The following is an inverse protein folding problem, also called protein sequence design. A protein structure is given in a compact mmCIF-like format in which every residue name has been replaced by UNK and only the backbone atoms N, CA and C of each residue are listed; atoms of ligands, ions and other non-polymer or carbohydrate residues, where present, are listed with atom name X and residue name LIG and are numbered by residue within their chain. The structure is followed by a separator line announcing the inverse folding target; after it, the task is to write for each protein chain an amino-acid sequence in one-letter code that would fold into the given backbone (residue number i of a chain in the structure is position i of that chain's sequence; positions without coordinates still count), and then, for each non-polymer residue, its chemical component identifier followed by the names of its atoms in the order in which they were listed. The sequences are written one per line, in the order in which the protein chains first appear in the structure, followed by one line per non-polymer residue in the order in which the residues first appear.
data_IF_919460909475
#
_entry.id   IF_919460909475
#
_cell.length_a   1.000
_cell.length_b   1.000
_cell.length_c   1.000
_cell.angle_alpha   90.00
_cell.angle_beta   90.00
_cell.angle_gamma   90.00
#
_symmetry.space_group_name_H-M   'P 1'
#
loop_
_entity.id
_entity.type
_entity.pdbx_description
1 polymer ?
#
# COMPACT_ATOMS: atom_id res chain seq x y z
N UNK A 1 -108.33 -48.21 93.09
CA UNK A 1 -107.34 -47.98 93.86
C UNK A 1 -106.76 -47.41 93.27
N UNK A 2 -106.50 -45.96 93.69
CA UNK A 2 -105.87 -44.69 93.51
C UNK A 2 -104.15 -45.15 93.63
N UNK A 3 -103.21 -45.26 92.89
CA UNK A 3 -101.75 -45.14 92.96
C UNK A 3 -101.05 -44.20 93.32
N UNK A 4 -101.02 -43.73 94.51
CA UNK A 4 -100.23 -42.56 95.08
C UNK A 4 -99.06 -41.76 94.36
N UNK A 5 -99.70 -40.86 93.45
CA UNK A 5 -98.31 -39.82 93.09
C UNK A 5 -97.32 -39.79 93.96
N UNK A 6 -96.39 -40.33 93.98
CA UNK A 6 -95.22 -39.77 94.71
C UNK A 6 -94.22 -38.86 93.84
N UNK A 7 -95.04 -37.44 94.98
CA UNK A 7 -94.20 -36.18 94.19
C UNK A 7 -92.56 -37.03 94.24
N UNK A 8 -92.13 -36.47 93.61
CA UNK A 8 -90.27 -36.64 93.49
C UNK A 8 -89.87 -35.82 94.25
N UNK A 9 -90.74 -34.95 95.01
CA UNK A 9 -89.59 -33.87 95.78
C UNK A 9 -90.63 -33.99 97.07
N UNK A 10 -89.59 -33.74 98.16
CA UNK A 10 -90.39 -34.16 99.25
C UNK A 10 -91.04 -33.02 100.14
N UNK A 11 -90.73 -31.47 99.25
CA UNK A 11 -91.66 -29.84 99.30
C UNK A 11 -91.81 -29.61 97.83
N UNK A 12 -92.87 -29.13 97.50
CA UNK A 12 -93.11 -28.28 96.82
C UNK A 12 -92.18 -26.72 96.96
N UNK A 13 -91.39 -26.48 97.34
CA UNK A 13 -90.41 -25.39 97.50
C UNK A 13 -89.21 -25.81 97.10
N UNK A 14 -88.71 -27.68 97.08
CA UNK A 14 -87.60 -28.32 96.82
C UNK A 14 -87.63 -28.65 95.31
N UNK A 15 -89.19 -28.81 94.89
CA UNK A 15 -89.62 -28.87 93.46
C UNK A 15 -89.80 -27.69 92.44
N UNK A 16 -89.71 -26.43 93.16
CA UNK A 16 -89.67 -25.05 92.47
C UNK A 16 -88.44 -24.68 92.22
N UNK A 17 -87.80 -25.43 93.20
CA UNK A 17 -86.15 -25.41 93.36
C UNK A 17 -85.27 -25.96 92.66
N UNK A 18 -85.62 -26.95 92.01
CA UNK A 18 -85.52 -27.80 91.13
C UNK A 18 -85.47 -27.53 89.34
N UNK A 19 -86.41 -27.36 89.04
CA UNK A 19 -87.06 -26.95 88.15
C UNK A 19 -86.06 -25.11 87.79
N UNK A 20 -86.33 -24.21 89.00
CA UNK A 20 -85.68 -22.82 88.39
C UNK A 20 -84.01 -23.63 88.08
N UNK A 21 -83.18 -24.41 88.97
CA UNK A 21 -82.16 -24.47 88.72
C UNK A 21 -81.61 -25.45 87.66
N UNK A 22 -82.77 -26.28 87.14
CA UNK A 22 -82.85 -27.26 85.62
C UNK A 22 -82.37 -26.04 84.76
N UNK A 23 -83.69 -25.03 84.90
CA UNK A 23 -84.23 -24.04 83.84
C UNK A 23 -82.47 -22.98 83.51
N UNK A 24 -82.15 -22.35 84.55
CA UNK A 24 -80.54 -21.98 85.23
C UNK A 24 -79.78 -22.69 84.15
N UNK A 25 -79.70 -24.15 84.56
CA UNK A 25 -78.76 -25.17 83.73
C UNK A 25 -78.58 -24.86 82.11
N UNK A 26 -80.13 -24.84 81.40
CA UNK A 26 -80.18 -25.26 80.15
C UNK A 26 -79.93 -23.33 79.90
N UNK A 27 -80.78 -22.90 80.37
CA UNK A 27 -80.24 -21.43 80.05
C UNK A 27 -78.86 -21.05 79.43
N UNK A 28 -78.09 -21.22 80.63
CA UNK A 28 -76.70 -20.92 80.79
C UNK A 28 -75.55 -21.73 79.69
N UNK A 29 -76.35 -23.22 79.22
CA UNK A 29 -75.96 -23.88 77.88
C UNK A 29 -76.46 -23.36 76.52
N UNK A 30 -77.83 -22.85 76.65
CA UNK A 30 -77.78 -21.92 75.35
C UNK A 30 -76.92 -21.12 75.14
N UNK A 31 -76.39 -20.34 76.49
CA UNK A 31 -75.43 -19.23 76.46
C UNK A 31 -74.44 -18.97 76.03
N UNK A 32 -73.90 -20.65 76.25
CA UNK A 32 -72.52 -20.63 76.45
C UNK A 32 -72.35 -21.09 74.52
N UNK A 33 -73.44 -22.12 74.54
CA UNK A 33 -73.39 -22.46 73.09
C UNK A 33 -73.57 -21.25 71.86
N UNK A 34 -73.66 -20.14 72.06
CA UNK A 34 -74.53 -19.15 71.72
C UNK A 34 -72.60 -18.21 71.47
N UNK A 35 -72.13 -18.28 72.72
CA UNK A 35 -71.07 -17.77 72.39
C UNK A 35 -70.15 -18.40 71.82
N UNK A 36 -70.45 -19.50 72.01
CA UNK A 36 -69.11 -20.77 70.79
C UNK A 36 -69.39 -20.85 69.90
N UNK A 37 -70.38 -20.26 69.32
CA UNK A 37 -71.17 -20.15 67.61
C UNK A 37 -70.23 -19.17 67.37
N UNK A 38 -70.90 -17.63 68.01
CA UNK A 38 -70.40 -16.67 68.04
C UNK A 38 -68.60 -16.29 67.73
N UNK A 39 -68.02 -16.88 68.73
CA UNK A 39 -66.87 -17.08 68.23
C UNK A 39 -66.08 -17.57 67.12
N UNK A 40 -66.55 -18.97 66.94
CA UNK A 40 -66.19 -19.87 65.38
C UNK A 40 -66.88 -18.82 64.50
N UNK A 41 -67.85 -17.77 64.43
CA UNK A 41 -68.51 -17.54 63.47
C UNK A 41 -67.69 -16.25 62.70
N UNK A 42 -67.06 -15.33 64.11
CA UNK A 42 -66.11 -14.33 63.70
C UNK A 42 -64.75 -15.18 63.13
N UNK A 43 -64.32 -16.34 64.13
CA UNK A 43 -63.10 -16.80 63.53
C UNK A 43 -62.99 -17.19 61.83
N UNK A 44 -64.16 -17.75 61.91
CA UNK A 44 -63.80 -18.15 60.23
C UNK A 44 -64.11 -16.50 59.30
N UNK A 45 -64.52 -15.44 59.95
CA UNK A 45 -64.49 -13.89 59.13
C UNK A 45 -62.95 -14.01 58.80
N UNK A 46 -62.17 -13.45 60.42
CA UNK A 46 -61.19 -13.62 60.37
C UNK A 46 -60.48 -14.12 59.06
N UNK A 47 -60.38 -15.61 59.52
CA UNK A 47 -59.55 -16.66 58.51
C UNK A 47 -59.79 -16.27 57.26
N UNK A 48 -61.05 -16.25 56.86
CA UNK A 48 -61.67 -15.71 55.10
C UNK A 48 -61.08 -14.48 54.71
N UNK A 49 -60.59 -13.70 55.60
CA UNK A 49 -60.31 -12.43 55.58
C UNK A 49 -58.59 -12.47 55.23
N UNK A 50 -58.13 -13.04 55.90
CA UNK A 50 -56.59 -13.51 55.86
C UNK A 50 -56.34 -14.63 54.49
N UNK A 51 -57.03 -14.76 54.31
CA UNK A 51 -57.16 -15.75 52.68
C UNK A 51 -57.22 -14.56 51.96
N UNK A 52 -58.63 -13.96 51.98
CA UNK A 52 -58.31 -13.09 50.93
C UNK A 52 -57.83 -11.97 50.78
N UNK A 53 -56.89 -11.44 52.01
CA UNK A 53 -55.85 -10.64 51.68
C UNK A 53 -54.57 -11.82 50.49
N UNK A 54 -54.21 -12.53 51.21
CA UNK A 54 -53.05 -13.25 50.64
C UNK A 54 -53.25 -13.46 49.41
N UNK A 55 -54.62 -13.91 48.75
CA UNK A 55 -55.13 -13.82 47.36
C UNK A 55 -54.89 -12.88 46.67
N UNK A 56 -55.31 -11.13 46.86
CA UNK A 56 -55.21 -10.40 46.70
C UNK A 56 -53.65 -9.79 46.44
N UNK A 57 -52.92 -10.36 47.52
CA UNK A 57 -51.25 -9.83 47.28
C UNK A 57 -50.73 -11.09 46.24
N UNK A 58 -51.18 -12.24 46.02
CA UNK A 58 -50.91 -12.96 44.81
C UNK A 58 -51.34 -12.23 43.61
N UNK A 59 -52.20 -12.35 43.50
CA UNK A 59 -53.05 -11.36 42.37
C UNK A 59 -52.48 -9.92 41.58
N UNK A 60 -52.32 -9.23 42.56
CA UNK A 60 -51.30 -8.40 42.56
C UNK A 60 -49.62 -8.52 42.02
N UNK A 61 -49.27 -9.25 43.07
CA UNK A 61 -47.87 -10.03 42.19
C UNK A 61 -47.66 -10.16 41.23
N UNK A 62 -48.43 -11.65 40.75
CA UNK A 62 -48.87 -12.08 39.08
C UNK A 62 -48.96 -11.27 37.98
N UNK A 63 -49.85 -9.65 38.74
CA UNK A 63 -50.33 -8.89 37.20
C UNK A 63 -48.58 -8.19 37.21
N UNK A 64 -47.87 -7.66 38.50
CA UNK A 64 -46.72 -6.93 37.92
C UNK A 64 -45.77 -7.81 37.41
N UNK A 65 -45.73 -8.69 37.99
CA UNK A 65 -45.08 -9.80 37.15
C UNK A 65 -45.18 -10.06 35.39
N UNK A 66 -46.40 -9.88 35.30
CA UNK A 66 -47.02 -9.75 34.25
C UNK A 66 -46.29 -8.45 33.16
N UNK A 67 -46.77 -7.57 33.73
CA UNK A 67 -46.20 -5.83 33.00
C UNK A 67 -44.75 -6.02 32.93
N UNK A 68 -44.54 -6.16 34.00
CA UNK A 68 -42.56 -6.48 33.87
C UNK A 68 -41.99 -7.70 32.63
N UNK A 69 -42.97 -8.77 32.93
CA UNK A 69 -42.56 -9.46 31.28
C UNK A 69 -42.64 -9.38 30.33
N UNK A 70 -43.80 -8.48 30.07
CA UNK A 70 -44.26 -7.35 28.93
C UNK A 70 -43.55 -6.33 28.49
N UNK A 71 -42.73 -5.54 29.68
CA UNK A 71 -41.83 -4.69 29.35
C UNK A 71 -40.41 -5.04 28.61
N UNK A 72 -39.86 -6.25 29.71
CA UNK A 72 -38.80 -6.85 29.35
C UNK A 72 -39.21 -7.60 27.75
N UNK A 73 -39.75 -8.15 27.10
CA UNK A 73 -40.19 -8.27 25.94
C UNK A 73 -40.50 -7.45 24.77
N UNK A 74 -40.86 -6.40 25.41
CA UNK A 74 -40.50 -5.19 24.56
C UNK A 74 -39.22 -4.52 24.11
N UNK A 75 -38.42 -4.61 25.30
CA UNK A 75 -36.50 -4.59 25.04
C UNK A 75 -36.08 -4.67 24.59
N UNK A 76 -36.60 -6.11 24.64
CA UNK A 76 -35.97 -7.34 24.04
C UNK A 76 -35.98 -7.82 22.19
N UNK A 77 -37.54 -7.06 22.06
CA UNK A 77 -37.39 -7.00 20.67
C UNK A 77 -36.81 -6.03 20.12
N UNK A 78 -36.62 -4.38 21.06
CA UNK A 78 -36.27 -3.39 19.97
C UNK A 78 -34.72 -3.40 20.10
N UNK A 79 -34.45 -4.87 20.86
CA UNK A 79 -32.40 -5.11 20.87
C UNK A 79 -32.18 -5.31 19.70
N UNK A 80 -33.16 -6.72 19.40
CA UNK A 80 -33.28 -7.01 18.40
C UNK A 80 -32.59 -6.26 17.03
N UNK A 81 -34.04 -5.82 17.17
CA UNK A 81 -34.46 -4.60 15.75
C UNK A 81 -33.33 -3.91 16.11
N UNK A 82 -32.65 -3.31 16.47
CA UNK A 82 -31.45 -2.34 16.65
C UNK A 82 -30.54 -3.38 15.99
N UNK A 83 -29.98 -4.52 16.59
CA UNK A 83 -28.62 -5.01 16.05
C UNK A 83 -28.89 -5.29 14.95
N UNK A 84 -30.31 -5.91 14.08
CA UNK A 84 -30.68 -6.38 13.11
C UNK A 84 -30.40 -5.37 12.07
N UNK A 85 -30.53 -3.94 12.16
CA UNK A 85 -30.41 -2.89 11.49
C UNK A 85 -28.96 -2.52 11.63
N UNK A 86 -28.07 -2.69 12.38
CA UNK A 86 -26.91 -2.37 13.05
C UNK A 86 -26.03 -3.42 11.52
N UNK A 87 -26.37 -4.39 12.04
CA UNK A 87 -25.73 -5.82 10.95
C UNK A 87 -26.38 -5.59 9.61
N UNK A 88 -27.24 -4.86 8.92
CA UNK A 88 -27.53 -4.49 7.73
C UNK A 88 -27.07 -3.41 7.22
N UNK A 89 -26.61 -2.08 8.27
CA UNK A 89 -25.67 -1.12 7.58
C UNK A 89 -24.21 -1.23 7.57
N UNK A 90 -23.85 -2.56 8.45
CA UNK A 90 -22.79 -2.86 8.21
C UNK A 90 -22.37 -3.64 7.07
N UNK A 91 -23.34 -4.74 6.52
CA UNK A 91 -23.46 -5.64 5.06
C UNK A 91 -23.05 -4.41 4.07
N UNK A 92 -23.88 -3.86 4.17
CA UNK A 92 -24.47 -2.26 3.09
C UNK A 92 -22.56 -1.64 3.21
N UNK A 93 -21.94 -1.34 4.21
CA UNK A 93 -20.85 -0.45 4.10
C UNK A 93 -19.67 -1.08 3.46
N UNK A 94 -19.63 -2.65 4.20
CA UNK A 94 -19.02 -3.76 3.52
C UNK A 94 -18.87 -3.66 1.76
N UNK A 95 -20.47 -4.30 1.65
CA UNK A 95 -20.30 -4.59 0.44
C UNK A 95 -20.19 -3.04 -0.60
N UNK A 96 -20.03 -1.72 -0.28
CA UNK A 96 -19.68 -0.52 -0.50
C UNK A 96 -18.05 -0.32 -1.18
N UNK A 97 -17.61 -0.86 0.44
CA UNK A 97 -16.28 -0.64 0.27
C UNK A 97 -15.53 -1.96 -0.73
N UNK A 98 -16.06 -3.07 -0.85
CA UNK A 98 -15.21 -3.73 -1.51
C UNK A 98 -15.34 -3.64 -3.14
N UNK A 99 -16.65 -3.41 -3.51
CA UNK A 99 -16.92 -2.63 -4.50
C UNK A 99 -15.80 -1.92 -4.79
N UNK A 100 -15.72 -0.60 -4.38
CA UNK A 100 -14.77 0.37 -4.20
C UNK A 100 -13.42 -0.10 -4.26
N UNK A 101 -12.90 -1.03 -3.70
CA UNK A 101 -11.58 -1.89 -3.56
C UNK A 101 -12.19 -2.55 -4.80
N UNK A 102 -12.33 -3.17 -5.28
CA UNK A 102 -13.05 -3.84 -7.06
C UNK A 102 -12.49 -2.71 -7.87
N UNK A 103 -13.04 -1.53 -7.79
CA UNK A 103 -12.99 -0.30 -8.81
C UNK A 103 -11.39 0.24 -8.82
N UNK A 104 -10.84 0.56 -7.63
CA UNK A 104 -9.26 0.85 -7.33
C UNK A 104 -8.24 -0.15 -7.90
N UNK A 105 -8.69 -1.40 -8.26
CA UNK A 105 -7.67 -2.28 -8.69
C UNK A 105 -7.88 -2.66 -9.96
N UNK A 106 -9.03 -2.67 -10.53
CA UNK A 106 -9.16 -2.62 -12.09
C UNK A 106 -8.57 -0.96 -12.41
N UNK A 107 -8.37 -0.12 -11.63
CA UNK A 107 -7.37 1.12 -12.07
C UNK A 107 -6.35 1.22 -12.18
N UNK A 108 -5.91 0.64 -10.97
CA UNK A 108 -4.25 -0.25 -10.85
C UNK A 108 -4.03 -0.76 -12.15
N UNK A 109 -4.60 -1.76 -12.35
CA UNK A 109 -4.63 -2.58 -13.65
C UNK A 109 -4.16 -2.26 -14.53
N UNK A 110 -5.59 -1.34 -15.07
CA UNK A 110 -5.47 -0.04 -16.50
C UNK A 110 -4.33 0.83 -16.45
N UNK A 111 -4.21 1.50 -15.61
CA UNK A 111 -2.53 1.79 -15.55
C UNK A 111 -1.07 1.22 -15.69
N UNK A 112 -1.50 0.59 -14.86
CA UNK A 112 -0.07 -0.62 -15.07
C UNK A 112 0.15 -1.36 -16.91
N UNK A 113 -1.23 -1.46 -17.38
CA UNK A 113 -1.02 -1.62 -18.72
C UNK A 113 -0.33 -0.27 -19.36
N UNK A 114 -0.99 0.81 -19.22
CA UNK A 114 -0.69 1.86 -19.82
C UNK A 114 0.36 2.46 -19.91
N UNK A 115 1.39 2.09 -18.74
CA UNK A 115 2.36 2.34 -18.63
C UNK A 115 3.30 1.63 -19.44
N UNK A 116 2.81 0.06 -19.71
CA UNK A 116 4.10 -0.35 -20.24
C UNK A 116 4.09 -0.35 -21.96
N UNK A 117 2.61 0.10 -22.07
CA UNK A 117 1.98 0.39 -23.45
C UNK A 117 2.98 1.82 -24.17
N UNK A 118 3.37 2.67 -23.14
CA UNK A 118 4.21 4.36 -23.26
C UNK A 118 5.52 3.86 -23.08
N UNK A 119 6.30 2.93 -22.07
CA UNK A 119 7.71 2.15 -22.08
C UNK A 119 7.95 1.74 -23.49
N UNK A 120 6.71 0.92 -24.15
CA UNK A 120 6.79 0.26 -25.14
C UNK A 120 7.05 1.08 -26.54
N UNK A 121 6.12 2.34 -26.80
CA UNK A 121 6.50 3.75 -27.48
C UNK A 121 7.51 4.36 -27.60
N UNK A 122 8.25 4.29 -25.70
CA UNK A 122 9.36 4.69 -26.21
C UNK A 122 10.83 4.37 -26.78
N UNK A 123 10.69 2.71 -26.60
CA UNK A 123 11.08 2.07 -27.23
C UNK A 123 11.24 2.47 -28.33
N UNK A 124 10.47 2.52 -29.15
CA UNK A 124 10.00 2.38 -30.68
C UNK A 124 10.54 3.98 -31.11
N UNK A 125 9.94 5.15 -30.19
CA UNK A 125 10.73 6.14 -30.73
C UNK A 125 12.43 6.16 -30.57
N UNK A 126 12.90 5.97 -29.41
CA UNK A 126 14.72 5.65 -29.74
C UNK A 126 14.98 4.93 -30.87
N UNK A 127 14.29 3.28 -31.08
CA UNK A 127 15.21 3.23 -32.33
C UNK A 127 14.23 3.93 -33.09
N UNK A 128 13.61 4.72 -33.75
CA UNK A 128 13.18 5.71 -34.90
C UNK A 128 14.14 6.87 -34.79
N UNK A 129 15.03 7.03 -33.51
CA UNK A 129 15.65 8.36 -33.08
C UNK A 129 17.20 7.80 -33.84
N UNK A 130 17.43 6.44 -33.27
CA UNK A 130 18.44 5.56 -34.10
C UNK A 130 18.97 5.52 -35.13
N UNK A 131 17.77 5.11 -36.11
CA UNK A 131 17.80 5.14 -37.36
C UNK A 131 17.51 6.33 -38.17
N UNK A 132 17.22 7.26 -37.60
CA UNK A 132 16.91 8.81 -38.39
C UNK A 132 18.86 9.12 -38.02
N UNK A 133 19.42 9.38 -37.16
CA UNK A 133 20.72 9.14 -36.89
C UNK A 133 21.98 8.76 -38.34
N UNK A 134 21.84 7.40 -38.22
CA UNK A 134 22.10 7.39 -38.93
C UNK A 134 22.25 6.92 -40.66
N UNK A 135 20.89 7.69 -41.03
CA UNK A 135 20.37 8.41 -42.04
C UNK A 135 21.03 9.33 -42.18
N UNK A 136 20.90 10.45 -41.33
CA UNK A 136 21.67 11.30 -41.14
C UNK A 136 23.28 11.40 -41.36
N UNK A 137 24.13 10.78 -40.93
CA UNK A 137 25.73 10.23 -40.54
C UNK A 137 25.91 9.88 -42.44
N UNK A 138 25.12 8.45 -42.83
CA UNK A 138 25.29 8.67 -43.82
C UNK A 138 24.76 9.35 -45.00
N UNK A 139 24.10 10.63 -44.88
CA UNK A 139 24.00 11.76 -45.72
C UNK A 139 25.26 12.92 -45.80
N UNK A 140 25.63 12.97 -44.59
CA UNK A 140 27.09 13.59 -43.98
C UNK A 140 28.36 12.89 -44.98
N UNK A 141 28.36 11.84 -44.51
CA UNK A 141 29.43 11.06 -45.06
C UNK A 141 29.52 11.11 -46.79
N UNK A 142 28.50 11.01 -48.02
CA UNK A 142 28.54 10.94 -48.82
C UNK A 142 28.35 12.68 -49.48
N UNK A 143 27.84 13.59 -48.92
CA UNK A 143 28.20 15.02 -48.57
C UNK A 143 29.44 15.13 -48.74
N UNK A 144 30.60 14.63 -47.63
CA UNK A 144 32.00 14.49 -47.69
C UNK A 144 32.83 14.58 -48.68
N UNK A 145 31.89 13.25 -49.11
CA UNK A 145 33.00 12.17 -50.19
C UNK A 145 32.91 13.51 -51.61
N UNK A 146 31.45 13.78 -51.67
CA UNK A 146 31.26 15.05 -52.92
C UNK A 146 32.55 15.94 -53.22
N UNK A 147 32.16 16.59 -51.62
CA UNK A 147 33.22 17.97 -51.52
C UNK A 147 34.78 17.42 -52.12
N UNK A 148 35.38 16.29 -51.32
CA UNK A 148 36.60 15.77 -51.41
C UNK A 148 36.80 15.68 -53.20
N UNK A 149 35.77 14.83 -54.02
CA UNK A 149 35.66 15.21 -55.33
C UNK A 149 35.85 16.22 -55.65
N UNK A 150 34.88 17.51 -55.80
CA UNK A 150 34.81 18.71 -56.30
C UNK A 150 36.48 19.58 -56.34
N UNK A 151 36.51 19.40 -54.72
CA UNK A 151 37.95 19.75 -54.83
C UNK A 151 38.94 19.31 -55.39
N UNK A 152 38.99 18.11 -55.58
CA UNK A 152 39.95 17.57 -56.64
C UNK A 152 39.86 17.90 -58.05
N UNK A 153 38.76 18.08 -58.62
CA UNK A 153 38.69 18.30 -59.82
C UNK A 153 38.62 20.16 -60.20
N UNK A 154 38.54 20.94 -59.02
CA UNK A 154 38.93 21.89 -58.85
C UNK A 154 40.36 21.83 -59.08
N UNK A 155 41.49 21.33 -58.38
CA UNK A 155 43.21 21.11 -58.60
C UNK A 155 43.29 20.61 -60.20
N UNK A 156 42.34 19.74 -60.58
CA UNK A 156 42.49 19.36 -61.85
C UNK A 156 42.63 20.61 -63.15
N UNK A 157 41.48 21.03 -62.87
CA UNK A 157 41.17 22.66 -63.68
C UNK A 157 42.11 23.66 -63.64
N UNK A 158 42.54 23.75 -62.36
CA UNK A 158 43.90 24.34 -62.01
C UNK A 158 44.99 24.20 -62.55
N UNK A 159 45.53 22.72 -62.56
CA UNK A 159 46.30 22.60 -63.48
C UNK A 159 46.38 22.45 -64.99
N UNK A 160 45.54 22.16 -65.28
CA UNK A 160 45.00 22.75 -67.16
C UNK A 160 44.94 24.02 -67.23
N UNK A 161 45.09 25.11 -66.49
CA UNK A 161 44.87 26.22 -66.64
C UNK A 161 46.12 26.88 -66.18
N UNK A 162 47.58 26.10 -65.62
CA UNK A 162 48.65 26.51 -65.35
C UNK A 162 49.43 25.90 -66.43
N UNK A 163 48.61 25.13 -67.35
CA UNK A 163 49.53 23.78 -68.83
C UNK A 163 49.00 24.91 -69.78
N UNK A 164 48.12 25.31 -69.97
CA UNK A 164 47.33 26.70 -70.74
C UNK A 164 48.25 27.88 -71.13
N UNK A 165 48.49 28.47 -69.90
CA UNK A 165 49.51 29.83 -69.25
C UNK A 165 50.56 29.03 -69.62
N UNK A 166 51.63 28.10 -69.41
CA UNK A 166 53.07 27.51 -69.89
C UNK A 166 52.91 27.47 -71.67
N UNK A 167 51.91 27.23 -71.72
CA UNK A 167 51.58 27.22 -73.73
C UNK A 167 51.84 28.62 -74.30
N UNK A 168 50.86 28.54 -73.67
CA UNK A 168 50.62 30.52 -74.49
C UNK A 168 52.18 31.17 -74.49
N UNK A 169 53.01 31.14 -72.95
CA UNK A 169 54.32 31.72 -73.23
C UNK A 169 55.30 31.09 -73.65
N UNK A 170 55.49 29.76 -73.96
CA UNK A 170 56.43 28.87 -74.74
C UNK A 170 55.90 29.53 -76.60
N UNK A 171 54.77 29.59 -76.50
CA UNK A 171 53.79 30.72 -77.96
C UNK A 171 54.66 31.90 -78.27
N UNK A 172 54.60 32.43 -77.21
CA UNK A 172 54.69 33.74 -77.34
C UNK A 172 56.20 33.82 -77.59
N UNK A 173 57.35 33.00 -76.22
CA UNK A 173 59.17 32.61 -76.75
C UNK A 173 59.31 31.93 -78.08
N UNK A 174 58.24 31.18 -79.01
CA UNK A 174 58.42 31.29 -79.80
C UNK A 174 58.38 31.79 -81.20
N UNK A 175 57.32 32.71 -81.07
CA UNK A 175 57.15 34.03 -81.71
C UNK A 175 58.11 35.11 -81.27
N UNK A 176 58.71 35.54 -80.65
CA UNK A 176 59.68 36.14 -80.46
C UNK A 176 61.17 35.41 -80.80
N UNK A 177 61.27 34.46 -80.79
CA UNK A 177 62.52 33.89 -81.52
C UNK A 177 62.48 33.19 -83.13
N UNK A 178 61.28 33.64 -83.38
CA UNK A 178 61.23 33.64 -84.62
C UNK A 178 61.15 35.05 -85.32
N UNK A 179 60.97 35.75 -84.73
CA UNK A 179 61.21 37.19 -85.00
C UNK A 179 62.97 37.78 -85.48
N UNK A 180 63.81 36.98 -83.71
CA UNK A 180 65.09 37.36 -83.62
C UNK A 180 66.07 36.55 -84.72
N UNK A 181 65.05 35.71 -85.13
CA UNK A 181 65.90 34.30 -86.62
C UNK A 181 65.63 35.47 -87.59
N UNK A 182 64.20 36.00 -88.13
CA UNK A 182 64.01 36.85 -89.16
C UNK A 182 64.99 38.34 -89.44
N UNK A 183 65.22 38.75 -87.71
CA UNK A 183 66.38 39.85 -87.86
C UNK A 183 67.80 39.75 -88.23
N UNK A 184 68.12 38.27 -87.50
CA UNK A 184 69.48 37.54 -87.92
C UNK A 184 69.34 37.25 -89.18
N UNK A 185 68.20 37.24 -90.18
CA UNK A 185 68.44 37.11 -91.63
C UNK A 185 68.72 37.93 -92.31
N UNK A 186 68.21 39.04 -91.96
CA UNK A 186 68.14 40.26 -92.76
C UNK A 186 69.31 40.90 -91.62
N UNK A 187 69.80 40.72 -90.85
CA UNK A 187 71.40 41.21 -90.64
C UNK A 187 72.22 40.60 -91.28
N UNK A 188 72.44 39.43 -91.44
CA UNK A 188 73.50 38.56 -92.24
C UNK A 188 73.70 38.74 -93.94
N UNK A 189 71.73 39.14 -94.60
CA UNK A 189 71.57 39.79 -95.80
C UNK A 189 72.93 41.48 -95.69
N UNK A 190 72.57 42.05 -94.45
CA UNK A 190 73.46 43.43 -94.63
C UNK A 190 74.95 43.06 -93.76
N UNK A 191 75.54 42.57 -93.11
CA UNK A 191 77.17 42.02 -92.94
C UNK A 191 77.71 40.75 -93.58
N UNK A 192 76.90 40.16 -94.77
CA UNK A 192 77.34 39.39 -95.81
C UNK A 192 78.63 40.50 -96.58
N UNK A 193 78.86 41.16 -95.95
CA UNK A 193 80.40 42.27 -96.57
C UNK A 193 81.15 42.71 -95.49
N UNK A 194 82.21 41.90 -95.57
CA UNK A 194 83.48 42.11 -94.34
C UNK A 194 83.63 41.27 -93.38
N UNK A 195 84.28 39.82 -93.57
CA UNK A 195 85.09 39.47 -93.16
C UNK A 195 85.12 39.43 -91.57
N UNK A 196 85.66 38.38 -90.77
CA UNK A 196 86.13 36.83 -91.26
C UNK A 196 86.96 36.60 -89.64
N UNK A 197 86.63 34.65 -89.67
CA UNK A 197 87.79 34.28 -89.35
C UNK A 197 87.61 33.44 -87.38
N UNK A 198 87.73 32.65 -86.92
CA UNK A 198 88.14 31.88 -85.56
C UNK A 198 89.01 32.62 -84.75
N UNK A 199 89.20 32.03 -83.48
CA UNK A 199 89.27 30.49 -83.10
C UNK A 199 89.06 29.70 -81.69
N UNK A 200 88.94 29.16 -81.10
CA UNK A 200 89.99 27.97 -79.81
C UNK A 200 89.19 28.58 -78.53
N UNK A 201 88.92 27.10 -77.61
CA UNK A 201 89.35 26.32 -76.79
C UNK A 201 88.28 26.97 -75.60
N UNK A 202 88.47 26.33 -74.04
CA UNK A 202 89.16 24.96 -73.98
C UNK A 202 88.93 24.93 -72.70
N UNK A 203 88.33 23.19 -72.27
CA UNK A 203 88.52 22.45 -71.32
C UNK A 203 88.48 22.51 -69.68
N UNK A 204 87.21 22.09 -68.98
CA UNK A 204 87.65 21.30 -67.47
C UNK A 204 86.74 22.21 -66.49
N UNK A 205 85.98 21.48 -65.81
CA UNK A 205 86.38 20.97 -64.45
C UNK A 205 84.79 20.04 -63.75
N UNK A 206 85.16 18.79 -63.68
CA UNK A 206 83.57 18.18 -63.09
C UNK A 206 82.68 18.58 -61.57
N UNK A 207 81.86 17.80 -61.67
CA UNK A 207 81.56 17.26 -60.40
C UNK A 207 80.07 16.50 -60.68
N UNK A 208 80.80 14.52 -60.58
CA UNK A 208 80.23 13.62 -59.63
C UNK A 208 78.92 13.25 -60.27
N UNK A 209 78.74 12.27 -60.44
CA UNK A 209 77.34 11.03 -60.64
C UNK A 209 76.85 10.57 -59.41
N UNK A 210 75.98 10.10 -58.85
CA UNK A 210 75.14 8.74 -59.61
C UNK A 210 73.77 8.62 -59.12
N UNK A 211 73.37 8.15 -59.70
CA UNK A 211 71.30 7.56 -59.49
C UNK A 211 72.06 5.48 -59.72
N UNK A 212 71.07 5.18 -58.81
CA UNK A 212 69.38 5.24 -58.68
C UNK A 212 68.87 4.21 -57.71
N UNK A 213 67.48 4.54 -57.58
CA UNK A 213 66.71 3.79 -56.77
C UNK A 213 66.45 2.53 -57.35
N UNK A 214 65.78 1.08 -56.98
CA UNK A 214 65.08 0.69 -55.67
C UNK A 214 65.53 -0.20 -54.93
N UNK A 215 64.34 -1.14 -53.77
CA UNK A 215 64.50 -2.09 -53.55
C UNK A 215 64.12 -2.69 -51.93
N UNK A 216 62.64 -3.19 -51.65
CA UNK A 216 62.81 -4.13 -50.35
C UNK A 216 62.96 -5.52 -50.81
N UNK A 217 62.96 -6.83 -49.73
CA UNK A 217 62.15 -7.16 -49.22
C UNK A 217 61.90 -7.74 -47.75
N UNK A 218 61.36 -7.93 -46.65
CA UNK A 218 60.50 -9.12 -46.07
C UNK A 218 61.00 -9.13 -44.67
N UNK A 219 59.92 -8.71 -43.43
CA UNK A 219 59.37 -9.71 -42.58
C UNK A 219 60.48 -9.53 -40.95
N UNK A 220 59.43 -10.02 -39.78
CA UNK A 220 58.70 -10.53 -39.29
C UNK A 220 57.42 -10.00 -38.78
N UNK A 221 56.47 -10.28 -38.77
CA UNK A 221 55.36 -10.45 -37.68
C UNK A 221 54.85 -10.11 -36.73
N UNK A 222 53.49 -9.48 -36.37
CA UNK A 222 52.63 -8.56 -36.07
C UNK A 222 52.32 -9.73 -34.92
N UNK A 223 51.43 -9.44 -33.96
CA UNK A 223 49.88 -8.56 -34.29
C UNK A 223 50.08 -7.80 -32.97
N UNK A 224 48.91 -7.04 -32.00
CA UNK A 224 47.69 -6.92 -32.52
C UNK A 224 47.21 -5.39 -32.49
N UNK A 225 46.80 -4.99 -32.96
CA UNK A 225 44.76 -3.77 -32.89
C UNK A 225 44.58 -3.72 -31.08
N UNK A 226 44.09 -2.36 -30.87
CA UNK A 226 43.57 -2.24 -29.91
C UNK A 226 42.77 -0.66 -29.41
N UNK A 227 42.47 -0.03 -30.43
CA UNK A 227 41.44 1.00 -30.16
C UNK A 227 40.58 0.38 -29.56
N UNK A 228 40.21 1.07 -28.24
CA UNK A 228 38.96 0.18 -27.43
C UNK A 228 38.33 1.56 -26.12
N UNK A 229 37.55 2.36 -26.87
CA UNK A 229 36.51 2.64 -26.34
C UNK A 229 35.53 1.45 -26.71
N UNK A 230 34.37 1.31 -26.14
CA UNK A 230 33.43 1.21 -25.10
C UNK A 230 33.35 0.41 -24.12
N UNK A 231 32.62 1.35 -22.62
CA UNK A 231 31.41 0.62 -22.00
C UNK A 231 30.94 0.86 -21.13
N UNK A 232 29.59 1.22 -21.21
CA UNK A 232 28.62 1.38 -20.31
C UNK A 232 28.22 0.73 -19.15
N UNK A 233 27.77 0.80 -18.14
CA UNK A 233 27.45 0.57 -16.78
C UNK A 233 27.57 -0.90 -16.56
N UNK A 234 28.25 -0.63 -14.90
CA UNK A 234 27.59 -2.22 -14.05
C UNK A 234 27.51 -1.70 -12.87
N UNK A 235 26.29 -1.93 -12.09
CA UNK A 235 25.73 -1.60 -10.60
C UNK A 235 26.37 -2.78 -10.08
N UNK A 236 26.59 -2.43 -9.29
CA UNK A 236 27.70 -3.50 -8.03
C UNK A 236 27.73 -2.82 -6.40
N UNK A 237 26.70 -2.93 -5.65
CA UNK A 237 26.94 -2.72 -4.46
C UNK A 237 28.12 -2.92 -3.72
N UNK A 238 28.97 -2.18 -2.76
CA UNK A 238 29.89 -2.57 -1.66
C UNK A 238 29.83 -1.09 -0.64
N UNK A 239 29.38 -1.40 -0.05
CA UNK A 239 29.28 -0.83 1.54
C UNK A 239 30.90 -0.30 1.82
N UNK A 240 31.18 1.42 2.33
CA UNK A 240 32.33 2.06 3.05
C UNK A 240 32.10 3.24 2.50
N UNK A 241 32.00 4.19 3.65
CA UNK A 241 32.35 5.14 3.70
C UNK A 241 33.65 5.97 3.54
N UNK A 242 33.60 6.78 2.44
CA UNK A 242 34.64 7.95 2.24
C UNK A 242 34.04 8.76 1.21
N UNK A 243 33.79 10.03 2.13
CA UNK A 243 33.21 10.94 1.75
C UNK A 243 32.95 11.94 0.25
N UNK A 244 32.34 11.37 -0.86
CA UNK A 244 32.26 12.46 -1.80
C UNK A 244 31.29 13.85 -0.92
N UNK A 245 31.53 15.21 -1.10
CA UNK A 245 30.95 16.36 -0.95
C UNK A 245 29.38 16.16 -1.44
N UNK A 246 28.66 16.29 -1.46
CA UNK A 246 27.31 15.92 -1.91
C UNK A 246 27.38 17.15 -2.56
N UNK A 247 26.64 17.02 -4.01
CA UNK A 247 26.49 18.07 -4.30
C UNK A 247 25.69 19.33 -3.91
N UNK A 248 26.14 20.33 -3.75
CA UNK A 248 25.00 21.81 -3.31
C UNK A 248 23.46 21.44 -3.34
N UNK A 249 23.27 21.29 -4.61
CA UNK A 249 21.65 20.82 -4.84
C UNK A 249 21.07 19.00 -4.30
N UNK A 250 22.04 18.29 -3.98
CA UNK A 250 21.54 16.87 -3.48
C UNK A 250 21.53 17.34 -2.05
N UNK A 251 22.27 18.35 -1.48
CA UNK A 251 22.55 18.39 0.12
C UNK A 251 20.87 19.46 0.51
N UNK A 252 20.81 20.12 -0.26
CA UNK A 252 19.32 21.13 -0.55
C UNK A 252 17.95 20.56 -0.48
N UNK A 253 18.34 19.43 -1.53
CA UNK A 253 16.70 18.30 -1.62
C UNK A 253 16.77 17.22 -0.49
N UNK A 254 18.04 17.00 0.48
CA UNK A 254 18.38 16.34 1.25
C UNK A 254 17.19 16.80 2.85
N UNK A 255 17.79 18.30 2.57
CA UNK A 255 17.34 19.21 3.96
C UNK A 255 16.16 19.25 3.25
N UNK A 256 15.77 19.79 2.36
CA UNK A 256 14.00 20.11 2.28
C UNK A 256 12.96 18.35 2.48
N UNK A 257 13.80 17.24 2.24
CA UNK A 257 13.39 16.18 2.53
C UNK A 257 12.69 15.90 4.04
N UNK A 258 14.14 15.83 4.87
CA UNK A 258 14.08 16.29 6.13
C UNK A 258 13.31 16.69 6.97
N UNK A 259 13.60 18.60 6.40
CA UNK A 259 12.42 19.13 6.75
C UNK A 259 10.89 18.79 6.69
N UNK A 260 10.52 18.49 5.51
CA UNK A 260 9.04 17.71 5.13
C UNK A 260 8.95 16.73 6.36
N UNK A 261 9.73 15.88 6.69
CA UNK A 261 9.62 14.96 7.41
C UNK A 261 9.33 15.22 8.74
N UNK A 262 10.13 16.02 9.15
CA UNK A 262 10.05 16.34 10.12
C UNK A 262 9.05 16.96 10.82
N UNK A 263 8.15 18.12 9.60
CA UNK A 263 6.38 18.50 9.41
C UNK A 263 5.67 17.89 10.05
N UNK A 264 6.08 16.61 8.90
CA UNK A 264 5.20 15.30 8.88
C UNK A 264 5.04 14.94 10.47
N UNK A 265 5.78 14.54 10.63
CA UNK A 265 6.05 14.24 11.93
C UNK A 265 5.82 14.50 13.63
N UNK A 266 5.66 15.85 13.11
CA UNK A 266 4.78 16.93 14.39
C UNK A 266 3.62 16.61 13.81
N UNK A 267 2.95 16.79 12.69
CA UNK A 267 1.38 17.07 12.53
C UNK A 267 0.75 15.76 13.23
N UNK A 268 1.77 14.15 13.16
CA UNK A 268 1.36 13.23 12.98
C UNK A 268 1.53 13.14 15.17
N UNK A 269 1.94 13.56 15.31
CA UNK A 269 2.41 14.29 16.84
C UNK A 269 0.82 14.81 17.52
N UNK A 270 0.92 15.79 16.75
CA UNK A 270 0.13 16.53 17.02
C UNK A 270 -1.94 15.79 17.29
N UNK A 271 -2.03 14.84 16.20
CA UNK A 271 -3.48 14.20 15.63
C UNK A 271 -3.01 13.18 17.05
N UNK A 272 -1.91 12.56 17.27
CA UNK A 272 -1.88 11.29 17.91
C UNK A 272 -2.23 11.95 20.17
N UNK A 273 -1.44 13.25 19.99
CA UNK A 273 -2.17 13.53 21.31
C UNK A 273 -3.63 13.97 21.20
N UNK A 274 -4.13 14.48 20.43
CA UNK A 274 -5.70 14.67 20.09
C UNK A 274 -6.51 13.56 20.26
N UNK A 275 -6.27 12.66 19.43
CA UNK A 275 -6.91 10.66 20.09
C UNK A 275 -6.72 10.95 21.44
N UNK A 276 -5.57 11.01 22.10
CA UNK A 276 -5.24 10.68 23.55
C UNK A 276 -6.10 11.08 24.02
N UNK A 277 -6.34 12.97 24.06
CA UNK A 277 -7.20 13.65 24.65
C UNK A 277 -8.77 13.21 24.73
N UNK A 278 -9.20 12.47 23.09
CA UNK A 278 -10.41 12.21 22.92
C UNK A 278 -10.65 11.09 24.00
N UNK A 279 -9.66 10.02 24.12
CA UNK A 279 -9.98 8.34 24.36
C UNK A 279 -10.11 8.97 25.99
N UNK A 280 -9.25 9.96 26.81
CA UNK A 280 -9.37 10.47 28.04
C UNK A 280 -10.80 11.32 28.26
N UNK A 281 -11.35 11.76 27.29
CA UNK A 281 -12.83 13.04 27.35
C UNK A 281 -13.80 11.48 27.21
N UNK A 282 -13.68 10.69 26.73
CA UNK A 282 -14.50 9.35 26.48
C UNK A 282 -14.47 8.58 27.67
N UNK A 283 -14.16 8.69 28.43
CA UNK A 283 -13.96 7.99 30.03
C UNK A 283 -14.95 9.15 30.97
N UNK A 284 -15.89 9.47 31.36
CA UNK A 284 -15.86 10.19 32.81
C UNK A 284 -16.19 9.02 33.69
N UNK A 285 -16.46 8.07 33.90
CA UNK A 285 -16.49 6.89 35.36
C UNK A 285 -15.36 6.19 35.02
N UNK A 286 -14.40 6.74 35.34
CA UNK A 286 -13.21 5.76 36.58
C UNK A 286 -12.47 6.73 37.54
N UNK A 287 -13.06 7.06 38.49
CA UNK A 287 -12.50 7.54 39.41
C UNK A 287 -10.87 7.20 40.26
N UNK A 288 -10.08 7.52 40.69
CA UNK A 288 -8.89 6.54 41.35
C UNK A 288 -8.76 5.69 42.07
N UNK A 289 -9.68 4.56 42.41
CA UNK A 289 -9.47 4.25 43.40
C UNK A 289 -7.91 3.47 43.81
N UNK A 290 -8.25 4.12 45.52
CA UNK A 290 -5.97 3.76 45.62
C UNK A 290 -6.09 2.57 45.48
N UNK A 291 -4.66 1.62 45.46
CA UNK A 291 -3.75 0.46 45.51
C UNK A 291 -4.28 -0.35 46.71
N UNK A 292 -4.49 -1.36 46.51
CA UNK A 292 -4.84 -2.87 47.58
C UNK A 292 -3.40 -2.50 48.87
N UNK A 293 -3.48 -2.88 49.83
CA UNK A 293 -2.50 -2.58 50.92
C UNK A 293 -1.79 -3.72 50.72
N UNK A 294 -0.78 -4.52 49.96
CA UNK A 294 0.08 -5.43 50.09
C UNK A 294 1.68 -5.27 49.19
N UNK A 295 2.41 -4.85 49.93
CA UNK A 295 4.04 -5.03 49.96
C UNK A 295 4.18 -3.32 49.46
N UNK A 296 4.29 -2.70 51.34
CA UNK A 296 5.57 -1.48 50.80
C UNK A 296 6.86 -2.36 51.03
N UNK A 297 7.91 -2.04 50.03
CA UNK A 297 9.07 -1.43 50.58
C UNK A 297 9.58 -1.28 49.31
N UNK A 298 10.39 -0.25 48.81
CA UNK A 298 11.72 0.33 48.55
C UNK A 298 12.07 0.16 47.38
N UNK A 299 12.56 0.94 46.86
CA UNK A 299 13.59 1.84 46.45
C UNK A 299 13.62 3.12 45.00
N UNK A 300 13.61 3.67 45.26
CA UNK A 300 13.81 5.50 44.70
C UNK A 300 14.94 5.41 44.49
N UNK A 301 15.84 5.79 42.41
CA UNK A 301 16.60 6.38 42.24
C UNK A 301 18.35 5.57 42.11
N UNK A 302 18.33 5.04 41.06
CA UNK A 302 19.67 5.44 40.17
C UNK A 302 19.68 5.32 38.85
N UNK A 303 20.20 6.86 38.41
CA UNK A 303 20.45 7.17 37.32
C UNK A 303 21.41 6.26 36.16
N UNK A 304 20.20 6.66 34.83
CA UNK A 304 21.29 6.67 33.58
C UNK A 304 22.40 5.78 33.47
N UNK A 305 22.48 4.60 32.38
CA UNK A 305 23.42 4.65 31.30
C UNK A 305 22.68 3.20 30.60
N UNK A 306 22.73 3.64 29.11
CA UNK A 306 22.94 1.93 28.60
C UNK A 306 24.36 2.10 27.97
N UNK A 307 24.46 0.88 27.21
CA UNK A 307 23.97 -0.02 26.34
C UNK A 307 24.37 -1.72 26.86
N UNK A 308 24.09 -2.55 26.90
CA UNK A 308 24.75 -3.67 26.56
C UNK A 308 23.65 -5.10 26.25
N UNK A 309 23.97 -6.07 25.12
CA UNK A 309 23.09 -6.65 24.41
C UNK A 309 23.67 -7.86 25.23
N UNK A 310 22.89 -8.91 25.51
CA UNK A 310 23.13 -10.19 24.88
C UNK A 310 21.84 -11.41 24.36
N UNK A 311 22.36 -11.64 23.88
CA UNK A 311 21.66 -12.76 22.82
C UNK A 311 21.33 -14.42 23.19
N UNK A 312 19.95 -14.91 22.75
CA UNK A 312 20.26 -16.39 23.45
C UNK A 312 18.89 -16.92 23.73
N UNK A 313 18.57 -17.72 22.99
CA UNK A 313 17.93 -18.83 22.95
C UNK A 313 16.47 -18.96 23.76
N UNK A 314 15.41 -19.33 22.21
CA UNK A 314 14.61 -20.43 22.51
C UNK A 314 13.34 -20.74 23.18
N UNK A 315 12.35 -20.37 22.79
CA UNK A 315 11.23 -21.55 22.51
C UNK A 315 9.87 -21.43 21.49
N UNK A 316 10.10 -22.29 20.95
CA UNK A 316 9.23 -23.22 20.12
C UNK A 316 7.62 -23.41 20.15
N UNK A 317 6.50 -22.67 19.99
CA UNK A 317 4.78 -23.34 20.39
C UNK A 317 4.46 -23.38 19.49
N UNK A 318 4.10 -25.27 19.11
CA UNK A 318 2.82 -25.63 18.13
C UNK A 318 1.72 -25.34 18.54
N UNK A 319 1.01 -24.84 17.65
CA UNK A 319 -0.09 -24.21 17.65
C UNK A 319 -1.17 -25.50 17.30
N UNK A 320 -1.42 -25.66 18.50
CA UNK A 320 -2.77 -26.84 18.30
C UNK A 320 -3.65 -27.19 17.61
N UNK A 321 -3.82 -28.03 16.90
CA UNK A 321 -5.12 -28.44 15.62
C UNK A 321 -6.39 -28.67 16.91
N UNK A 322 -7.41 -28.01 15.95
CA UNK A 322 -8.50 -27.78 16.83
C UNK A 322 -9.35 -29.40 15.71
N UNK A 323 -10.25 -30.52 16.73
CA UNK A 323 -11.12 -31.08 16.27
C UNK A 323 -12.07 -31.15 15.28
N UNK A 324 -11.89 -31.99 14.33
CA UNK A 324 -12.92 -32.30 12.98
C UNK A 324 -14.09 -32.91 13.71
N UNK A 325 -15.23 -32.33 13.37
CA UNK A 325 -16.38 -32.38 13.56
C UNK A 325 -16.82 -34.31 13.55
N UNK A 326 -17.82 -35.08 14.20
CA UNK A 326 -18.62 -36.34 14.19
C UNK A 326 -19.27 -36.27 12.87
N UNK A 327 -19.19 -36.91 12.17
CA UNK A 327 -20.42 -37.19 11.33
C UNK A 327 -20.14 -38.66 11.10
N UNK A 328 -21.40 -39.35 11.39
CA UNK A 328 -21.73 -40.86 10.81
C UNK A 328 -23.36 -41.02 11.20
N UNK A 329 -24.03 -41.95 10.98
CA UNK A 329 -23.60 -42.40 9.43
C UNK A 329 -24.98 -42.89 8.40
N UNK A 330 -24.66 -43.41 7.15
CA UNK A 330 -25.33 -43.39 6.35
C UNK A 330 -26.34 -44.68 6.34
N UNK A 331 -27.36 -44.65 5.79
CA UNK A 331 -27.80 -45.99 4.89
C UNK A 331 -29.75 -46.02 4.92
N UNK A 332 -30.33 -45.77 3.53
CA UNK A 332 -30.78 -46.50 2.74
C UNK A 332 -31.84 -45.71 2.21
N UNK A 333 -32.42 -46.14 0.68
CA UNK A 333 -33.21 -45.36 0.16
C UNK A 333 -34.52 -46.71 -0.49
N UNK A 334 -35.76 -46.38 -0.40
CA UNK A 334 -36.90 -47.40 -0.99
C UNK A 334 -38.20 -46.98 -1.49
N UNK A 335 -38.26 -47.14 -2.62
CA UNK A 335 -39.22 -46.36 -3.28
C UNK A 335 -40.93 -46.87 -3.14
N UNK A 336 -42.16 -46.40 -3.00
CA UNK A 336 -43.17 -46.11 -3.81
C UNK A 336 -44.39 -45.13 -2.90
N UNK A 337 -45.01 -44.30 -3.75
CA UNK A 337 -46.16 -44.87 -5.00
C UNK A 337 -47.17 -44.08 -4.35
N UNK A 338 -48.28 -43.68 -5.45
CA UNK A 338 -48.99 -42.91 -5.20
C UNK A 338 -50.29 -43.56 -4.65
N UNK A 339 -51.31 -42.50 -4.05
CA UNK A 339 -52.69 -42.10 -3.69
C UNK A 339 -53.05 -40.74 -3.29
N UNK A 340 -53.93 -39.93 -3.65
CA UNK A 340 -55.08 -39.46 -4.18
C UNK A 340 -55.67 -40.43 -3.13
N UNK A 341 -56.49 -39.53 -2.48
CA UNK A 341 -58.03 -39.25 -2.36
C UNK A 341 -58.75 -38.66 -0.88
N UNK A 342 -59.44 -37.81 -1.46
CA UNK A 342 -59.98 -37.52 -0.03
C UNK A 342 -59.55 -35.98 0.77
#
# INVERSE_FOLDING_TARGET
MADPERSPFDCAGGEISYWKELSSKYKQCVESAQEELREFQEGSREYEAELEMQLQQLETRNRDLLSENARLQMEVETVKEKIASQHADGDRQISALEEELGQARAARDQLQKYIRELEQCNDDLERAKRATIMSLEDFEQRLNQAIERNAFLESELDEKESLLESVQRLKDEARDLRQELAVQQKQEKTKASVEGSSEAGRMDTAMRATSPRPSTPAIPQGPSNGFSTPETFRRGFENGSSGTPLTPAARISALNIVGDLLRKVGALESKLASCRNFVYDQTPYRSPAPPPPYLARDVYERRLSGPHVPQGLAKRLDLGTRPSNLAGPAGLPAQRAAQMLF
#
